data_IF_806912479418
#
_entry.id   IF_806912479418
#
_cell.length_a   1.000
_cell.length_b   1.000
_cell.length_c   1.000
_cell.angle_alpha   90.00
_cell.angle_beta   90.00
_cell.angle_gamma   90.00
#
_symmetry.space_group_name_H-M   'P 1'
#
loop_
_entity.id
_entity.type
_entity.pdbx_description
1 polymer ?
#
# COMPACT_ATOMS: atom_id res chain seq x y z
N UNK A 1 3.38 5.54 9.97
CA UNK A 1 2.32 6.31 9.36
C UNK A 1 1.52 4.92 10.64
N UNK A 2 0.57 5.87 11.36
CA UNK A 2 -0.68 4.91 11.89
C UNK A 2 -2.03 4.96 11.04
N UNK A 3 -2.50 3.79 10.55
CA UNK A 3 -3.52 3.68 9.64
C UNK A 3 -4.82 2.76 10.87
N UNK A 4 -5.59 3.56 10.40
CA UNK A 4 -7.16 3.58 10.60
C UNK A 4 -7.42 3.84 12.20
N UNK A 5 -9.06 4.45 12.29
CA UNK A 5 -9.77 4.19 13.93
C UNK A 5 -10.14 3.31 14.03
N UNK A 6 -9.77 2.63 15.27
CA UNK A 6 -9.80 1.53 16.23
C UNK A 6 -11.58 1.69 15.59
N UNK A 7 -11.78 -0.09 15.30
CA UNK A 7 -13.24 -0.17 14.83
C UNK A 7 -13.07 -1.22 15.85
N UNK A 8 -14.57 -1.66 16.37
CA UNK A 8 -14.56 -2.60 17.30
C UNK A 8 -14.34 -4.15 17.10
N UNK A 9 -14.03 -4.56 15.85
CA UNK A 9 -13.27 -5.57 14.99
C UNK A 9 -12.77 -6.20 14.56
N UNK A 10 -11.25 -4.58 14.84
CA UNK A 10 -9.60 -5.30 14.57
C UNK A 10 -9.00 -4.65 15.70
N UNK A 11 -8.63 -5.62 16.54
CA UNK A 11 -7.90 -4.78 17.65
C UNK A 11 -6.55 -4.18 17.46
N UNK A 12 -6.15 -3.40 17.71
CA UNK A 12 -4.50 -2.96 17.34
C UNK A 12 -3.82 -4.20 17.41
N UNK A 13 -2.17 -4.41 16.64
CA UNK A 13 -1.69 -5.55 17.16
C UNK A 13 -1.02 -5.12 18.44
N UNK A 14 -0.55 -6.17 19.38
CA UNK A 14 0.08 -5.77 20.67
C UNK A 14 1.42 -5.20 20.64
N UNK A 15 1.92 -4.05 20.65
CA UNK A 15 3.59 -3.59 21.11
C UNK A 15 4.13 -4.73 21.60
N UNK A 16 3.84 -5.23 22.13
CA UNK A 16 5.08 -5.97 23.20
C UNK A 16 4.30 -7.21 23.83
N UNK A 17 3.96 -8.53 22.85
CA UNK A 17 3.33 -9.75 23.01
C UNK A 17 4.12 -10.24 24.18
N UNK A 18 3.37 -10.55 25.25
CA UNK A 18 4.50 -11.25 26.35
C UNK A 18 3.39 -12.90 26.38
N UNK A 19 2.10 -12.72 25.71
CA UNK A 19 1.56 -14.34 25.87
C UNK A 19 1.69 -15.17 24.52
N UNK A 20 1.62 -16.39 24.30
CA UNK A 20 1.49 -16.81 23.51
C UNK A 20 0.32 -16.59 22.49
N UNK A 21 -1.04 -16.52 22.87
CA UNK A 21 -1.88 -15.79 22.44
C UNK A 21 -2.06 -14.57 21.83
N UNK A 22 -1.31 -13.88 22.56
CA UNK A 22 -1.22 -12.45 22.19
C UNK A 22 0.26 -12.29 20.53
N UNK A 23 1.01 -13.29 20.69
CA UNK A 23 1.62 -13.23 19.40
C UNK A 23 1.01 -14.32 18.29
N UNK A 24 0.42 -15.19 18.60
CA UNK A 24 -0.64 -15.78 17.83
C UNK A 24 -1.22 -14.54 17.10
N UNK A 25 -2.43 -13.98 18.06
CA UNK A 25 -3.07 -12.67 17.36
C UNK A 25 -2.40 -11.70 16.49
N UNK A 26 -1.18 -11.46 16.75
CA UNK A 26 -0.09 -10.79 15.77
C UNK A 26 -0.02 -11.27 14.38
N UNK A 27 0.90 -12.62 14.87
CA UNK A 27 1.00 -13.41 13.42
C UNK A 27 -0.05 -13.14 12.69
N UNK A 28 -1.32 -13.64 12.90
CA UNK A 28 -2.26 -13.87 12.27
C UNK A 28 -2.72 -12.23 11.16
N UNK A 29 -2.96 -11.90 12.17
CA UNK A 29 -3.37 -9.73 11.94
C UNK A 29 -2.20 -9.81 10.82
N UNK A 30 -0.53 -9.78 10.79
CA UNK A 30 0.08 -9.32 9.83
C UNK A 30 -0.14 -10.13 8.65
N UNK A 31 -0.40 -11.84 8.47
CA UNK A 31 -1.08 -11.95 7.82
C UNK A 31 -1.87 -11.84 6.71
N UNK A 32 -3.14 -11.57 7.47
CA UNK A 32 -4.47 -10.72 6.87
C UNK A 32 -3.71 -9.11 6.38
N UNK A 33 -3.06 -8.74 7.01
CA UNK A 33 -2.27 -7.47 6.36
C UNK A 33 -2.01 -7.21 5.20
N UNK A 34 -1.06 -8.03 4.83
CA UNK A 34 -0.11 -8.48 4.13
C UNK A 34 -0.76 -9.01 3.24
N UNK A 35 -2.04 -10.14 2.89
CA UNK A 35 -2.87 -10.25 1.45
C UNK A 35 -3.75 -9.01 1.53
N UNK A 36 -4.05 -7.92 2.47
CA UNK A 36 -4.79 -7.12 1.87
C UNK A 36 -4.02 -5.83 0.74
N UNK A 37 -2.77 -6.05 1.71
CA UNK A 37 -1.55 -5.02 1.14
C UNK A 37 -1.29 -5.42 -0.36
N UNK A 38 -1.02 -6.71 -0.34
CA UNK A 38 -0.66 -7.29 -1.72
C UNK A 38 -2.09 -7.17 -2.29
N UNK A 39 -3.06 -7.31 -2.64
CA UNK A 39 -4.42 -6.99 -3.03
C UNK A 39 -4.43 -5.39 -3.76
N UNK A 40 -4.06 -4.72 -3.15
CA UNK A 40 -4.14 -3.31 -3.31
C UNK A 40 -3.10 -2.71 -3.96
N UNK A 41 -2.17 -3.25 -3.42
CA UNK A 41 -0.73 -3.44 -4.84
C UNK A 41 -1.04 -4.06 -6.03
N UNK A 42 -1.61 -4.58 -6.12
CA UNK A 42 -2.33 -5.32 -7.29
C UNK A 42 -3.72 -4.67 -8.27
N UNK A 43 -4.25 -4.10 -7.39
CA UNK A 43 -5.11 -3.50 -7.97
C UNK A 43 -4.71 -1.94 -8.95
N UNK A 44 -3.75 -1.30 -7.85
CA UNK A 44 -3.39 -0.31 -8.22
C UNK A 44 -2.79 -0.25 -9.59
N UNK A 45 -1.26 -1.51 -9.42
CA UNK A 45 -0.59 -1.64 -10.21
C UNK A 45 -1.38 -2.27 -11.39
N UNK A 46 -3.00 -2.54 -11.84
CA UNK A 46 -3.61 -2.85 -12.38
C UNK A 46 -3.92 -2.08 -13.27
N UNK A 47 -4.81 -1.13 -12.09
CA UNK A 47 -5.70 0.27 -13.10
C UNK A 47 -5.10 1.34 -12.15
N UNK A 48 -4.27 1.99 -12.90
CA UNK A 48 -3.13 3.27 -12.92
C UNK A 48 -3.72 4.40 -12.11
N UNK A 49 -5.34 4.46 -12.41
CA UNK A 49 -6.07 5.70 -12.07
C UNK A 49 -6.19 5.32 -10.21
N UNK A 50 -6.07 4.83 -9.93
CA UNK A 50 -5.78 4.32 -8.42
C UNK A 50 -4.30 4.74 -7.82
N UNK A 51 -3.04 4.55 -8.63
CA UNK A 51 -1.79 5.11 -8.26
C UNK A 51 -1.33 6.80 -8.16
N UNK A 52 -1.40 7.14 -7.20
CA UNK A 52 -0.35 8.08 -6.47
C UNK A 52 0.53 9.05 -6.82
N UNK A 53 1.23 7.49 -8.04
CA UNK A 53 2.40 8.39 -8.76
C UNK A 53 1.92 8.63 -10.07
N UNK A 54 0.63 8.62 -10.84
CA UNK A 54 0.04 8.77 -11.74
C UNK A 54 -0.85 9.89 -11.66
N UNK A 55 -1.92 9.61 -10.97
CA UNK A 55 -3.06 10.82 -11.40
C UNK A 55 -4.35 10.61 -9.78
N UNK A 56 -3.56 11.90 -9.30
CA UNK A 56 -4.53 11.62 -8.01
C UNK A 56 -6.08 12.43 -8.62
N UNK A 57 -6.84 11.61 -8.17
CA UNK A 57 -8.06 11.41 -8.20
C UNK A 57 -9.28 12.41 -7.95
N UNK A 58 -9.03 13.44 -9.09
CA UNK A 58 -9.63 14.92 -8.73
C UNK A 58 -10.94 15.52 -8.32
N UNK A 59 -11.47 14.14 -7.63
CA UNK A 59 -12.95 13.88 -7.88
C UNK A 59 -13.90 14.25 -6.16
N UNK A 60 -15.18 14.07 -6.23
CA UNK A 60 -15.36 14.48 -4.81
C UNK A 60 -15.48 13.23 -3.97
N UNK A 61 -15.08 12.61 -2.60
CA UNK A 61 -15.22 11.67 -2.33
C UNK A 61 -16.00 10.25 -2.43
N UNK A 62 -17.20 10.56 -3.11
CA UNK A 62 -18.16 10.06 -2.57
C UNK A 62 -18.30 9.31 -4.32
N UNK A 63 -17.73 9.99 -5.87
CA UNK A 63 -17.44 9.73 -6.88
C UNK A 63 -15.78 8.90 -6.82
N UNK A 64 -14.89 9.00 -6.00
CA UNK A 64 -13.43 8.04 -5.57
C UNK A 64 -14.35 6.91 -5.23
N UNK A 65 -15.04 7.00 -4.43
CA UNK A 65 -15.59 5.52 -3.75
C UNK A 65 -16.89 4.50 -4.93
N UNK A 66 -16.92 5.37 -5.79
CA UNK A 66 -17.76 4.56 -6.88
C UNK A 66 -16.82 3.94 -7.90
N UNK A 67 -15.83 5.20 -8.16
CA UNK A 67 -14.35 4.74 -8.97
C UNK A 67 -13.58 2.93 -8.18
N UNK A 68 -13.36 3.34 -7.09
CA UNK A 68 -12.83 2.16 -6.41
C UNK A 68 -13.64 0.89 -6.64
N UNK A 69 -15.27 0.89 -6.28
CA UNK A 69 -16.28 -0.27 -6.38
C UNK A 69 -15.81 -1.05 -7.87
N UNK A 70 -15.98 0.05 -8.73
CA UNK A 70 -15.59 -0.65 -10.40
C UNK A 70 -13.91 -1.29 -10.56
N UNK A 71 -13.21 -0.36 -10.16
CA UNK A 71 -12.01 -0.50 -10.47
C UNK A 71 -11.53 -2.18 -9.84
N UNK A 72 -12.44 -2.51 -8.27
CA UNK A 72 -12.48 -3.77 -7.76
C UNK A 72 -12.63 -5.05 -8.52
N UNK A 73 -14.13 -4.65 -9.58
CA UNK A 73 -14.84 -5.09 -10.41
C UNK A 73 -13.98 -5.28 -11.51
N UNK A 74 -13.21 -4.70 -12.50
CA UNK A 74 -12.24 -4.90 -12.90
C UNK A 74 -11.53 -5.93 -13.20
N UNK A 75 -10.82 -5.33 -12.38
CA UNK A 75 -9.72 -6.58 -11.82
C UNK A 75 -10.28 -8.00 -11.09
N UNK A 76 -11.55 -7.89 -10.63
CA UNK A 76 -11.84 -9.71 -10.01
C UNK A 76 -12.21 -10.31 -11.97
N UNK A 77 -12.91 -9.75 -12.49
CA UNK A 77 -13.15 -10.19 -13.88
C UNK A 77 -12.07 -10.61 -14.53
N UNK A 78 -10.78 -9.75 -14.71
CA UNK A 78 -9.52 -9.98 -15.54
C UNK A 78 -8.56 -10.99 -14.45
N UNK A 79 -8.82 -11.14 -13.75
CA UNK A 79 -8.33 -12.38 -12.72
C UNK A 79 -9.08 -14.08 -13.49
N UNK A 80 -10.44 -13.76 -13.05
CA UNK A 80 -11.23 -14.60 -13.91
C UNK A 80 -11.41 -15.33 -14.78
N UNK A 81 -11.01 -14.04 -16.34
CA UNK A 81 -10.65 -14.38 -17.41
C UNK A 81 -9.27 -14.82 -17.80
N UNK A 82 -8.39 -14.60 -16.73
CA UNK A 82 -6.76 -14.96 -16.62
C UNK A 82 -6.20 -13.92 -17.57
N UNK A 83 -6.27 -12.56 -17.68
CA UNK A 83 -6.18 -11.54 -18.34
C UNK A 83 -4.95 -11.22 -18.02
N UNK A 84 -3.67 -11.76 -18.67
CA UNK A 84 -2.15 -10.99 -18.37
C UNK A 84 -1.78 -9.96 -17.74
N UNK A 85 -1.31 -10.25 -16.98
CA UNK A 85 -0.66 -8.56 -16.06
C UNK A 85 0.56 -7.87 -17.06
N UNK A 86 0.15 -7.08 -17.57
CA UNK A 86 1.24 -5.68 -18.04
C UNK A 86 1.84 -5.66 -16.81
N UNK A 87 3.26 -5.78 -16.66
CA UNK A 87 4.25 -5.20 -15.85
C UNK A 87 4.14 -4.04 -15.88
N UNK A 88 4.03 -3.20 -14.81
CA UNK A 88 4.38 -1.82 -14.96
C UNK A 88 5.64 -1.70 -15.17
N UNK A 89 6.50 -1.05 -16.07
CA UNK A 89 7.64 -0.82 -15.89
C UNK A 89 7.53 0.23 -14.76
N UNK A 90 8.21 0.53 -13.62
CA UNK A 90 8.77 1.67 -12.61
C UNK A 90 9.75 2.22 -13.19
N UNK A 91 9.85 3.07 -13.92
CA UNK A 91 10.69 3.72 -13.98
C UNK A 91 11.53 4.18 -12.66
N UNK A 92 12.64 3.76 -12.51
CA UNK A 92 13.23 3.86 -10.82
C UNK A 92 13.48 4.98 -10.93
N UNK A 93 12.68 5.93 -10.67
CA UNK A 93 12.94 7.27 -9.71
C UNK A 93 13.77 7.68 -8.50
N UNK A 94 14.92 7.82 -9.16
CA UNK A 94 16.04 7.83 -8.33
C UNK A 94 15.62 8.33 -6.72
N UNK A 95 15.46 7.37 -5.65
CA UNK A 95 15.79 8.53 -3.96
C UNK A 95 17.25 7.82 -3.78
N UNK A 96 18.08 8.37 -4.50
CA UNK A 96 19.38 9.06 -4.28
C UNK A 96 19.51 10.04 -2.94
N UNK A 97 19.53 9.51 -1.69
CA UNK A 97 19.88 10.52 -0.46
C UNK A 97 20.39 11.75 -0.63
N UNK A 98 20.21 12.46 -0.45
CA UNK A 98 20.72 14.06 -0.27
C UNK A 98 22.51 13.43 0.10
N UNK A 99 23.44 13.84 -0.80
CA UNK A 99 24.86 13.88 -0.24
C UNK A 99 25.12 14.57 0.21
N UNK A 100 25.22 14.63 1.58
CA UNK A 100 26.25 15.43 2.75
C UNK A 100 27.32 15.81 1.97
N UNK A 101 27.24 16.47 2.17
CA UNK A 101 28.86 17.32 1.26
C UNK A 101 29.84 17.53 2.93
N UNK A 102 30.72 16.46 2.00
CA UNK A 102 31.90 16.28 3.23
C UNK A 102 32.80 17.74 2.55
N UNK A 103 32.70 18.75 3.10
CA UNK A 103 33.33 20.27 2.69
C UNK A 103 34.93 19.51 3.90
N UNK A 104 35.61 19.98 3.00
CA UNK A 104 37.21 19.49 4.21
C UNK A 104 37.86 20.81 4.58
N UNK A 105 38.22 20.50 6.13
CA UNK A 105 39.40 21.10 6.68
C UNK A 105 39.97 22.54 6.27
N UNK A 106 39.68 23.34 7.60
CA UNK A 106 40.13 24.58 8.06
C UNK A 106 41.06 25.43 7.43
N UNK A 107 40.89 26.74 8.01
CA UNK A 107 42.11 27.70 7.95
C UNK A 107 41.62 29.11 8.76
N UNK A 108 42.75 29.42 9.07
CA UNK A 108 42.53 31.02 10.12
C UNK A 108 41.67 31.14 10.70
#
# INVERSE_FOLDING_TARGET
AQGYAIHLWVMTPYVNPQSDSEKAYNMVHVHIRNVVERTFGMLKARIQCLDVSGWRLLYSPQLVCKINVVCAILHNFCVRTNVPWEEQVKDEDNDDPPQDGDGPHASA
#
